data_IF_913107226207
#
_entry.id   IF_913107226207
#
_cell.length_a   1.000
_cell.length_b   1.000
_cell.length_c   1.000
_cell.angle_alpha   90.00
_cell.angle_beta   90.00
_cell.angle_gamma   90.00
#
_symmetry.space_group_name_H-M   'P 1'
#
loop_
_entity.id
_entity.type
_entity.pdbx_description
1 polymer ?
#
# COMPACT_ATOMS: atom_id res chain seq x y z
N UNK A 1 -9.04 -4.37 -19.75
CA UNK A 1 -8.45 -3.44 -20.45
C UNK A 1 -6.76 -3.52 -20.33
N UNK A 2 -6.58 -4.20 -22.03
CA UNK A 2 -5.31 -3.02 -22.02
C UNK A 2 -4.98 -1.50 -21.95
N UNK A 3 -4.58 -1.12 -20.59
CA UNK A 3 -4.02 0.16 -20.83
C UNK A 3 -2.90 0.53 -21.20
N UNK A 4 -2.65 1.08 -22.69
CA UNK A 4 -1.41 1.17 -23.01
C UNK A 4 -0.45 1.47 -22.26
N UNK A 5 -0.32 2.41 -20.79
CA UNK A 5 0.63 2.57 -20.10
C UNK A 5 1.06 1.42 -19.11
N UNK A 6 2.37 1.04 -18.81
CA UNK A 6 3.04 0.10 -18.27
C UNK A 6 3.19 0.52 -17.12
N UNK A 7 2.82 -0.51 -16.25
CA UNK A 7 2.62 -0.33 -14.56
C UNK A 7 3.75 0.13 -13.94
N UNK A 8 4.01 1.42 -13.34
CA UNK A 8 4.98 1.60 -12.56
C UNK A 8 5.20 0.60 -10.88
N UNK A 9 4.09 0.50 -10.60
CA UNK A 9 4.08 -0.55 -9.52
C UNK A 9 3.84 -1.86 -9.32
N UNK A 10 4.47 -2.50 -8.42
CA UNK A 10 4.61 -3.81 -8.30
C UNK A 10 3.87 -4.27 -7.00
N UNK A 11 2.95 -4.98 -6.76
CA UNK A 11 2.63 -5.92 -5.73
C UNK A 11 2.87 -7.44 -5.65
N UNK A 12 3.24 -8.39 -4.95
CA UNK A 12 2.98 -9.63 -5.23
C UNK A 12 2.33 -10.39 -4.94
N UNK A 13 1.66 -11.39 -5.62
CA UNK A 13 0.83 -12.71 -4.90
C UNK A 13 1.15 -12.16 -3.30
N UNK A 14 -0.02 -12.46 -2.59
CA UNK A 14 0.06 -13.30 -1.14
C UNK A 14 1.49 -11.96 -0.38
N UNK A 15 1.64 -10.92 -0.99
CA UNK A 15 2.96 -10.67 -0.39
C UNK A 15 4.15 -11.04 0.29
N UNK A 16 4.74 -12.52 -1.06
CA UNK A 16 5.31 -13.10 -1.53
C UNK A 16 7.04 -12.53 -1.73
N UNK A 17 7.19 -11.41 -2.09
CA UNK A 17 8.51 -11.15 -2.42
C UNK A 17 9.66 -11.99 -1.70
N UNK A 18 10.45 -12.35 -2.57
CA UNK A 18 12.14 -13.20 -2.52
C UNK A 18 12.74 -11.85 -2.10
N UNK A 19 14.18 -11.97 -1.59
CA UNK A 19 15.15 -11.03 -1.48
C UNK A 19 15.78 -10.64 -2.80
N UNK A 20 15.60 -11.77 -3.67
CA UNK A 20 16.12 -10.77 -5.10
C UNK A 20 14.88 -10.44 -6.34
N UNK A 21 14.24 -9.93 -5.39
CA UNK A 21 12.55 -9.61 -6.16
C UNK A 21 12.76 -7.78 -6.17
N UNK A 22 13.69 -6.91 -5.05
CA UNK A 22 13.36 -5.83 -5.56
C UNK A 22 14.28 -5.67 -6.67
N UNK A 23 15.30 -6.36 -7.00
CA UNK A 23 16.41 -6.22 -7.92
C UNK A 23 16.01 -6.41 -8.85
N UNK A 24 14.91 -7.47 -8.97
CA UNK A 24 14.73 -7.91 -10.99
C UNK A 24 13.88 -7.18 -10.69
N UNK A 25 12.76 -6.39 -10.15
CA UNK A 25 11.89 -5.10 -10.01
C UNK A 25 12.52 -4.14 -10.99
N UNK A 26 13.31 -3.30 -10.45
CA UNK A 26 14.31 -2.35 -10.64
C UNK A 26 15.09 -2.42 -12.24
N UNK A 27 15.68 -3.93 -12.69
CA UNK A 27 16.17 -4.22 -13.85
C UNK A 27 14.52 -4.29 -14.79
N UNK A 28 13.69 -4.85 -14.57
CA UNK A 28 12.63 -4.87 -15.53
C UNK A 28 12.23 -3.40 -15.58
N UNK A 29 12.25 -2.02 -14.50
CA UNK A 29 11.78 -0.92 -14.87
C UNK A 29 10.79 -0.49 -14.25
N UNK A 30 10.32 -1.03 -12.70
CA UNK A 30 9.28 -0.45 -11.87
C UNK A 30 9.82 0.51 -11.19
N UNK A 31 8.89 1.36 -10.51
CA UNK A 31 9.40 2.04 -9.65
C UNK A 31 9.22 2.40 -8.15
N UNK A 32 8.24 1.37 -7.96
CA UNK A 32 8.31 0.86 -6.54
C UNK A 32 7.26 0.24 -6.25
N UNK A 33 7.48 -0.80 -5.05
CA UNK A 33 7.13 -1.69 -4.46
C UNK A 33 6.06 -1.47 -3.45
N UNK A 34 5.18 -2.65 -3.06
CA UNK A 34 3.88 -2.52 -1.86
C UNK A 34 3.86 -3.86 -1.13
N UNK A 35 4.84 -4.52 -1.21
CA UNK A 35 4.89 -5.89 -0.45
C UNK A 35 5.80 -5.75 1.12
N UNK A 36 5.86 -4.44 1.64
CA UNK A 36 5.66 -3.99 2.84
C UNK A 36 5.68 -3.48 3.85
N UNK A 37 5.70 -3.86 4.94
CA UNK A 37 4.69 -3.29 5.97
C UNK A 37 6.11 -2.67 7.12
N UNK A 38 6.80 -2.40 6.78
CA UNK A 38 7.88 -1.96 7.66
C UNK A 38 7.88 -0.58 8.33
N UNK A 39 7.29 0.79 7.84
CA UNK A 39 7.22 2.01 8.27
C UNK A 39 6.00 2.42 7.43
N UNK A 40 5.69 4.12 8.25
CA UNK A 40 4.24 4.74 7.27
C UNK A 40 5.00 5.29 6.85
N UNK A 41 5.90 5.51 5.84
CA UNK A 41 6.48 6.42 5.29
C UNK A 41 7.29 5.57 4.01
N UNK A 42 7.03 6.04 2.63
CA UNK A 42 8.08 5.49 1.91
C UNK A 42 9.11 5.44 1.75
N UNK A 43 10.31 4.85 1.92
CA UNK A 43 11.60 3.95 2.27
C UNK A 43 11.88 3.87 0.77
N UNK A 44 13.28 3.97 0.65
CA UNK A 44 14.04 3.43 -0.39
C UNK A 44 14.94 1.98 -0.20
N UNK A 45 14.30 0.83 -0.67
CA UNK A 45 15.44 0.13 -0.85
C UNK A 45 16.55 -0.26 -2.10
N UNK A 46 17.75 -0.14 -1.32
CA UNK A 46 19.24 -0.30 -2.11
C UNK A 46 18.66 -1.45 -2.91
N UNK A 47 19.16 -1.63 -4.38
CA UNK A 47 19.19 -2.71 -5.42
C UNK A 47 20.26 -2.74 -6.20
N UNK A 48 21.02 -4.07 -6.48
CA UNK A 48 22.20 -4.59 -7.33
C UNK A 48 21.67 -5.18 -8.47
N UNK A 49 21.16 -4.20 -9.24
CA UNK A 49 20.72 -5.10 -10.88
C UNK A 49 21.86 -5.87 -11.27
N UNK A 50 22.10 -7.48 -11.85
CA UNK A 50 22.61 -8.16 -12.68
C UNK A 50 22.82 -7.91 -13.67
N UNK A 51 21.64 -7.13 -14.47
CA UNK A 51 21.53 -6.91 -16.05
C UNK A 51 22.75 -5.70 -16.80
N UNK A 52 23.45 -4.93 -15.16
CA UNK A 52 24.51 -4.37 -16.12
C UNK A 52 25.41 -4.86 -16.68
N UNK A 53 26.42 -4.66 -17.87
CA UNK A 53 26.87 -5.32 -18.90
C UNK A 53 28.39 -5.97 -17.64
N UNK A 54 28.71 -6.74 -18.13
CA UNK A 54 30.03 -7.66 -16.83
C UNK A 54 31.24 -7.38 -17.41
N UNK A 55 31.67 -6.29 -17.52
CA UNK A 55 32.47 -5.04 -17.45
C UNK A 55 32.70 -3.56 -17.58
N UNK A 56 31.44 -3.21 -16.34
CA UNK A 56 31.06 -2.37 -15.54
C UNK A 56 31.16 -2.46 -14.28
N UNK A 57 31.79 -1.83 -13.46
CA UNK A 57 30.90 -1.80 -11.95
C UNK A 57 29.69 -2.22 -11.49
N UNK A 58 29.63 -2.68 -9.86
CA UNK A 58 28.11 -2.99 -9.61
C UNK A 58 27.39 -1.83 -9.97
N UNK A 59 26.43 -1.20 -10.68
CA UNK A 59 25.47 0.13 -10.28
C UNK A 59 24.85 -0.46 -9.41
N UNK A 60 24.86 0.20 -7.94
CA UNK A 60 23.83 0.30 -6.79
C UNK A 60 22.87 1.50 -7.43
N UNK A 61 21.64 0.69 -7.64
CA UNK A 61 20.60 1.88 -7.52
C UNK A 61 19.46 1.46 -6.10
N UNK A 62 18.10 2.64 -6.03
CA UNK A 62 16.99 2.19 -5.28
C UNK A 62 15.34 2.03 -6.26
N UNK A 63 14.69 1.26 -5.16
CA UNK A 63 13.67 1.43 -5.54
C UNK A 63 12.68 1.74 -4.39
N UNK A 64 11.37 2.38 -4.60
CA UNK A 64 10.69 3.01 -3.77
C UNK A 64 9.91 1.63 -3.09
N UNK A 65 9.72 1.63 -1.63
CA UNK A 65 8.83 0.86 -1.30
C UNK A 65 7.64 1.84 -0.22
N UNK A 66 6.92 1.43 -0.57
CA UNK A 66 5.31 2.24 -0.33
C UNK A 66 4.33 1.49 0.21
N UNK A 67 4.45 1.59 1.96
CA UNK A 67 4.29 0.54 2.61
C UNK A 67 2.75 0.04 2.51
N UNK A 68 2.72 -1.31 2.58
CA UNK A 68 1.25 -1.69 2.53
C UNK A 68 0.81 -2.36 4.02
N UNK A 69 0.06 -1.70 4.24
CA UNK A 69 -0.62 -2.05 5.74
C UNK A 69 -1.66 -3.34 5.59
N UNK A 70 -1.06 -4.85 6.03
CA UNK A 70 -1.79 -5.89 5.68
C UNK A 70 -2.70 -6.02 6.66
N UNK A 71 -3.19 -5.03 8.33
CA UNK A 71 -4.15 -5.26 9.00
C UNK A 71 -5.52 -4.81 8.54
N UNK A 72 -5.52 -3.24 7.66
CA UNK A 72 -6.49 -2.33 6.97
C UNK A 72 -6.99 -3.86 5.67
N UNK A 73 -7.33 -5.09 5.85
CA UNK A 73 -7.05 -5.58 4.28
C UNK A 73 -9.16 -6.04 4.69
N UNK A 74 -9.26 -6.19 3.54
CA UNK A 74 -10.90 -6.47 4.20
C UNK A 74 -11.17 -8.53 3.87
N UNK A 75 -10.05 -8.89 3.08
CA UNK A 75 -9.66 -10.11 3.47
C UNK A 75 -9.61 -10.93 4.63
N UNK A 76 -8.58 -10.72 5.13
CA UNK A 76 -8.26 -11.04 6.76
C UNK A 76 -9.04 -10.69 7.99
N UNK A 77 -9.45 -9.39 7.45
CA UNK A 77 -11.15 -9.05 8.41
C UNK A 77 -12.27 -9.79 8.15
N UNK A 78 -12.83 -10.04 6.93
CA UNK A 78 -13.86 -10.42 7.09
C UNK A 78 -13.47 -12.10 6.89
N UNK A 79 -13.03 -12.92 6.85
CA UNK A 79 -12.80 -14.51 6.34
C UNK A 79 -11.99 -15.26 7.71
N UNK A 80 -10.96 -14.06 7.95
CA UNK A 80 -9.78 -14.78 9.09
C UNK A 80 -10.19 -14.53 10.69
N UNK A 81 -10.71 -13.21 10.71
CA UNK A 81 -10.93 -12.71 12.15
C UNK A 81 -12.34 -12.35 12.39
N UNK A 82 -13.27 -13.13 11.27
CA UNK A 82 -14.79 -12.99 11.07
C UNK A 82 -15.52 -11.68 11.48
N UNK A 83 -14.70 -10.58 11.23
CA UNK A 83 -15.06 -9.48 11.54
C UNK A 83 -16.48 -8.33 10.75
N UNK A 84 -16.92 -7.53 11.30
CA UNK A 84 -18.02 -7.04 11.05
C UNK A 84 -17.50 -5.71 10.23
N UNK A 85 -18.36 -5.55 9.47
CA UNK A 85 -18.51 -4.57 8.33
C UNK A 85 -18.22 -3.18 8.66
N UNK A 86 -19.33 -2.50 9.94
CA UNK A 86 -18.94 -1.38 10.80
C UNK A 86 -17.57 -1.32 11.82
N UNK A 87 -17.39 -2.38 12.41
CA UNK A 87 -15.53 -2.63 12.75
C UNK A 87 -14.91 -2.22 12.07
N UNK A 88 -14.78 -2.79 10.57
CA UNK A 88 -13.88 -1.98 9.77
C UNK A 88 -13.67 -0.84 9.15
N UNK A 89 -14.91 -0.50 9.31
CA UNK A 89 -15.12 0.97 8.95
C UNK A 89 -14.76 1.75 10.19
N UNK A 90 -14.98 1.20 11.43
CA UNK A 90 -14.07 2.02 12.62
C UNK A 90 -12.73 2.02 12.33
N UNK A 91 -12.06 0.87 12.65
CA UNK A 91 -10.80 0.47 12.27
C UNK A 91 -10.23 1.33 11.45
N UNK A 92 -10.65 1.73 9.98
CA UNK A 92 -10.37 2.28 9.13
C UNK A 92 -10.30 3.60 9.66
N UNK A 93 -11.25 4.48 10.24
CA UNK A 93 -11.17 5.57 11.00
C UNK A 93 -10.76 6.26 12.18
N UNK A 94 -9.93 4.96 12.87
CA UNK A 94 -9.11 5.25 14.15
C UNK A 94 -8.01 5.20 13.12
N UNK A 95 -7.65 4.20 12.46
CA UNK A 95 -6.05 4.04 11.64
C UNK A 95 -5.51 5.41 11.23
N UNK A 96 -6.71 6.05 10.11
CA UNK A 96 -6.44 7.43 9.96
C UNK A 96 -6.38 8.58 10.53
N UNK A 97 -7.17 8.57 11.91
CA UNK A 97 -7.44 9.58 12.58
C UNK A 97 -5.98 9.93 13.40
N UNK A 98 -5.25 8.42 13.88
CA UNK A 98 -3.88 8.45 14.52
C UNK A 98 -3.02 8.89 13.28
N UNK A 99 -2.95 8.28 12.78
CA UNK A 99 -2.17 8.81 11.56
C UNK A 99 -1.99 10.18 10.68
N UNK A 100 -3.09 10.84 11.12
CA UNK A 100 -3.69 12.39 10.87
C UNK A 100 -2.51 13.32 11.89
N UNK A 101 -2.81 12.58 13.35
CA UNK A 101 -2.98 13.48 14.28
C UNK A 101 -0.98 13.47 14.48
N UNK A 102 -0.52 12.05 14.15
CA UNK A 102 0.92 11.89 13.62
C UNK A 102 1.64 13.03 12.79
N UNK A 103 0.78 13.16 11.68
CA UNK A 103 1.48 13.30 10.41
C UNK A 103 1.87 15.12 10.33
N UNK A 104 1.59 15.57 11.91
CA UNK A 104 2.46 16.97 12.24
C UNK A 104 3.84 17.39 11.90
N UNK A 105 4.30 15.43 12.72
CA UNK A 105 6.01 15.40 12.50
C UNK A 105 6.42 14.97 10.75
N UNK A 106 6.01 14.42 10.57
CA UNK A 106 6.03 13.85 9.13
C UNK A 106 5.05 12.96 8.14
N UNK A 107 4.81 13.29 6.84
CA UNK A 107 4.36 13.22 5.95
C UNK A 107 3.99 10.83 6.14
N UNK A 108 2.73 10.66 6.60
CA UNK A 108 2.59 9.33 6.32
C UNK A 108 1.60 8.86 5.04
N UNK A 109 1.58 7.27 5.21
CA UNK A 109 0.76 6.44 4.20
C UNK A 109 -0.10 5.34 5.28
N UNK A 110 -1.57 5.84 4.84
CA UNK A 110 -2.32 4.58 4.93
C UNK A 110 -2.38 3.49 4.15
N UNK A 111 -2.09 2.71 4.16
CA UNK A 111 -2.23 1.62 3.76
C UNK A 111 -3.69 0.96 3.75
N UNK A 112 -4.73 0.75 2.05
CA UNK A 112 -6.24 0.26 2.95
C UNK A 112 -6.41 -0.51 1.61
N UNK A 113 -6.24 -2.18 1.99
CA UNK A 113 -6.92 -3.30 0.65
C UNK A 113 -8.19 -3.85 0.44
N UNK A 114 -8.44 -3.68 -0.97
CA UNK A 114 -9.94 -3.66 -0.62
C UNK A 114 -10.69 -4.78 -2.16
N UNK A 115 -10.87 -5.52 -1.48
CA UNK A 115 -11.36 -6.60 -2.85
C UNK A 115 -13.14 -6.11 -3.26
N UNK A 116 -13.14 -5.68 -4.60
CA UNK A 116 -14.43 -5.74 -5.26
C UNK A 116 -15.66 -6.61 -4.82
N UNK A 117 -14.88 -7.94 -4.56
CA UNK A 117 -16.47 -9.38 -4.54
C UNK A 117 -16.55 -9.09 -2.89
N UNK A 118 -15.92 -8.61 -1.43
CA UNK A 118 -16.31 -8.28 -0.38
C UNK A 118 -16.78 -7.18 -0.26
N UNK A 119 -15.82 -6.10 -0.19
CA UNK A 119 -16.04 -4.91 0.57
C UNK A 119 -17.43 -4.09 -0.58
N UNK A 120 -17.46 -4.67 -1.71
CA UNK A 120 -18.91 -4.24 -2.57
C UNK A 120 -19.93 -4.51 -2.71
N UNK A 121 -19.75 -5.89 -1.74
CA UNK A 121 -21.53 -6.26 -1.07
C UNK A 121 -22.27 -5.11 -0.56
N UNK A 122 -23.42 -4.82 -0.58
CA UNK A 122 -24.19 -4.05 -0.62
C UNK A 122 -24.40 -2.78 1.06
N UNK A 123 -23.88 -4.10 2.04
CA UNK A 123 -23.91 -3.98 3.45
C UNK A 123 -22.61 -3.18 3.98
N UNK A 124 -21.78 -3.94 3.31
CA UNK A 124 -20.23 -3.55 3.46
C UNK A 124 -19.92 -2.53 3.09
N UNK A 125 -20.29 -1.72 1.83
CA UNK A 125 -20.12 -0.76 0.89
C UNK A 125 -20.74 0.09 1.70
N UNK A 126 -21.87 0.17 2.27
CA UNK A 126 -22.53 1.27 3.22
C UNK A 126 -21.36 2.12 4.37
N UNK A 127 -20.64 0.77 5.17
CA UNK A 127 -19.54 1.27 5.85
C UNK A 127 -18.46 1.75 5.46
N UNK A 128 -17.82 0.99 4.43
CA UNK A 128 -16.90 1.97 4.01
C UNK A 128 -17.24 3.03 3.42
N UNK A 129 -18.31 3.71 2.74
CA UNK A 129 -18.64 5.10 2.34
C UNK A 129 -18.85 5.62 3.86
N UNK A 130 -19.04 5.06 4.59
CA UNK A 130 -19.38 6.32 6.15
C UNK A 130 -17.88 6.18 5.85
N UNK A 131 -16.79 5.63 6.32
CA UNK A 131 -15.25 5.42 6.51
C UNK A 131 -14.56 6.97 5.62
N UNK A 132 -14.60 6.73 4.53
CA UNK A 132 -14.08 7.33 3.61
C UNK A 132 -14.58 8.89 3.59
N UNK A 133 -15.82 8.86 3.66
CA UNK A 133 -16.14 9.91 3.76
C UNK A 133 -15.86 10.91 4.97
N UNK A 134 -15.52 10.12 6.34
CA UNK A 134 -15.07 11.23 7.16
C UNK A 134 -13.55 11.59 6.84
N UNK A 135 -12.68 10.55 6.37
CA UNK A 135 -11.30 10.67 5.83
C UNK A 135 -11.31 12.00 4.60
N UNK A 136 -12.33 12.11 4.17
CA UNK A 136 -12.48 13.07 3.08
C UNK A 136 -12.38 14.36 3.56
N UNK A 137 -13.67 14.87 4.55
CA UNK A 137 -14.09 15.66 5.42
C UNK A 137 -12.11 15.91 6.11
N UNK A 138 -11.41 15.63 6.61
CA UNK A 138 -10.41 15.92 7.72
C UNK A 138 -9.20 16.49 6.97
N UNK A 139 -9.37 15.29 5.96
CA UNK A 139 -8.26 15.72 4.36
C UNK A 139 -8.35 17.12 4.07
N UNK A 140 -9.65 17.78 3.54
CA UNK A 140 -10.08 18.67 3.18
C UNK A 140 -10.01 19.95 3.98
N UNK A 141 -10.01 19.62 5.63
CA UNK A 141 -9.50 20.62 6.57
C UNK A 141 -8.46 20.77 6.69
N UNK A 142 -7.01 19.91 6.47
CA UNK A 142 -6.35 20.11 6.55
C UNK A 142 -5.31 21.09 5.50
N UNK A 143 -6.18 20.80 4.29
CA UNK A 143 -5.46 21.53 3.23
C UNK A 143 -5.42 23.22 3.43
N UNK A 144 -5.63 23.53 4.66
CA UNK A 144 -5.71 25.04 4.57
C UNK A 144 -4.92 25.50 5.84
#
# INVERSE_FOLDING_TARGET
ARRGRRPRGWLGPWISQSARTPDLLREAGYDYLLDWAHDDQPTKFITTPTTAPSTSEPTVTTILSIPYQQELNDIPHAMARLGGSREFADDLVDGFDELLAQSVQQPLVLGVALHPYIVGQPHRLRQLRRALQHIKREADTTDR
#
